data_IF_715137140672
#
_entry.id   IF_715137140672
#
_cell.length_a   1.000
_cell.length_b   1.000
_cell.length_c   1.000
_cell.angle_alpha   90.00
_cell.angle_beta   90.00
_cell.angle_gamma   90.00
#
_symmetry.space_group_name_H-M   'P 1'
#
loop_
_entity.id
_entity.type
_entity.pdbx_description
1 polymer ?
#
# COMPACT_ATOMS: atom_id res chain seq x y z
N UNK A 1 -4.32 -6.63 -5.96
CA UNK A 1 -3.34 -5.66 -5.41
C UNK A 1 -3.29 -5.24 -7.34
N UNK A 2 -2.23 -4.17 -7.98
CA UNK A 2 -2.12 -3.28 -8.53
C UNK A 2 -0.86 -4.45 -9.31
N UNK A 3 -0.94 -4.92 -10.60
CA UNK A 3 0.02 -6.04 -10.91
C UNK A 3 1.79 -5.71 -11.16
N UNK A 4 1.52 -4.10 -11.68
CA UNK A 4 2.45 -3.28 -11.87
C UNK A 4 2.81 -2.14 -11.09
N UNK A 5 3.94 -1.42 -11.10
CA UNK A 5 4.21 -0.17 -9.90
C UNK A 5 4.40 0.92 -10.94
N UNK A 6 4.50 1.78 -9.89
CA UNK A 6 4.56 3.04 -10.99
C UNK A 6 5.77 3.42 -11.39
N UNK A 7 6.96 2.79 -10.79
CA UNK A 7 8.23 2.89 -11.03
C UNK A 7 8.27 2.17 -12.54
N UNK A 8 7.68 1.47 -12.22
CA UNK A 8 8.22 -0.01 -13.48
C UNK A 8 7.41 0.81 -14.80
N UNK A 9 6.08 0.84 -14.38
CA UNK A 9 5.67 1.93 -15.72
C UNK A 9 6.46 2.68 -16.33
N UNK A 10 6.69 3.89 -15.47
CA UNK A 10 7.62 4.82 -16.00
C UNK A 10 8.79 4.22 -16.30
N UNK A 11 9.98 3.41 -15.84
CA UNK A 11 10.96 2.70 -16.77
C UNK A 11 10.65 2.50 -18.23
N UNK A 12 9.47 1.54 -18.06
CA UNK A 12 9.07 1.21 -19.47
C UNK A 12 8.47 2.15 -20.91
N UNK A 13 7.84 3.06 -20.68
CA UNK A 13 7.79 4.35 -20.92
C UNK A 13 8.91 5.00 -21.25
N UNK A 14 9.71 5.16 -20.71
CA UNK A 14 11.34 6.29 -20.59
C UNK A 14 12.29 5.46 -21.60
N UNK A 15 12.52 4.20 -21.75
CA UNK A 15 13.00 3.34 -22.67
C UNK A 15 12.08 3.58 -23.95
N UNK A 16 10.75 3.66 -23.97
CA UNK A 16 10.03 3.83 -25.22
C UNK A 16 10.43 5.23 -25.93
N UNK A 17 11.15 6.65 -25.38
CA UNK A 17 10.68 7.83 -25.25
C UNK A 17 12.42 7.54 -25.93
N UNK A 18 13.32 7.32 -24.81
CA UNK A 18 14.62 6.54 -25.51
C UNK A 18 15.37 5.97 -26.81
N UNK A 19 13.49 5.73 -27.41
CA UNK A 19 14.20 5.20 -28.62
C UNK A 19 14.68 3.65 -28.63
N UNK A 20 14.71 2.88 -27.62
CA UNK A 20 15.51 1.13 -27.22
C UNK A 20 14.74 0.67 -27.97
N UNK A 21 13.67 0.76 -28.57
CA UNK A 21 13.01 -0.13 -29.04
C UNK A 21 11.09 0.13 -29.32
N UNK A 22 10.31 -0.45 -30.33
CA UNK A 22 9.25 -0.14 -30.00
C UNK A 22 8.66 -0.92 -29.71
N UNK A 23 7.27 -0.92 -29.39
CA UNK A 23 5.97 -1.87 -28.54
C UNK A 23 6.37 -2.97 -28.69
N UNK A 24 6.37 -3.81 -29.62
CA UNK A 24 7.19 -5.16 -29.55
C UNK A 24 8.42 -5.64 -28.80
N UNK A 25 9.55 -4.93 -29.36
CA UNK A 25 10.91 -5.47 -28.53
C UNK A 25 10.68 -4.97 -27.06
N UNK A 26 9.75 -3.79 -26.44
CA UNK A 26 9.63 -3.72 -25.01
C UNK A 26 8.84 -4.40 -24.31
N UNK A 27 8.05 -5.08 -25.04
CA UNK A 27 7.00 -6.27 -24.72
C UNK A 27 8.08 -7.52 -24.33
N UNK A 28 8.52 -7.67 -25.52
CA UNK A 28 9.55 -9.03 -25.08
C UNK A 28 10.89 -8.60 -23.83
N UNK A 29 11.31 -7.73 -23.50
CA UNK A 29 12.07 -6.99 -22.89
C UNK A 29 11.90 -7.33 -21.06
N UNK A 30 10.80 -6.68 -21.22
CA UNK A 30 10.14 -6.72 -20.03
C UNK A 30 8.79 -7.72 -19.64
N UNK A 31 8.47 -8.81 -20.65
CA UNK A 31 8.06 -9.77 -20.64
C UNK A 31 6.39 -9.53 -20.00
N UNK A 32 5.67 -8.30 -20.97
CA UNK A 32 4.46 -7.68 -20.72
C UNK A 32 3.88 -7.81 -21.90
N UNK A 33 2.49 -7.61 -21.90
CA UNK A 33 1.51 -7.34 -22.99
C UNK A 33 2.03 -6.64 -23.66
N UNK A 34 2.24 -6.41 -25.13
CA UNK A 34 2.34 -5.30 -25.75
C UNK A 34 1.30 -3.99 -26.12
N UNK A 35 -0.04 -4.82 -26.17
CA UNK A 35 -0.83 -3.82 -25.75
C UNK A 35 -1.04 -2.98 -24.31
N UNK A 36 -0.10 -3.63 -23.39
CA UNK A 36 0.25 -2.75 -22.20
C UNK A 36 0.81 -1.51 -22.79
N UNK A 37 2.03 -1.74 -22.68
CA UNK A 37 3.05 -1.00 -23.24
C UNK A 37 2.48 0.16 -24.49
N UNK A 38 1.92 -0.14 -25.29
CA UNK A 38 1.41 0.71 -25.67
C UNK A 38 -0.15 1.94 -24.89
N UNK A 39 -0.57 1.25 -24.43
CA UNK A 39 -1.22 1.67 -23.23
C UNK A 39 -0.68 2.94 -22.26
N UNK A 40 0.62 2.61 -22.05
CA UNK A 40 1.11 3.10 -21.04
C UNK A 40 2.06 4.36 -21.55
N UNK A 41 2.31 4.12 -22.93
CA UNK A 41 2.89 5.45 -23.60
C UNK A 41 1.69 5.77 -24.26
N UNK A 42 0.84 5.62 -24.35
CA UNK A 42 -0.45 6.48 -24.63
C UNK A 42 -0.79 7.28 -23.37
N UNK A 43 -1.03 6.66 -22.33
CA UNK A 43 -1.31 7.66 -20.93
C UNK A 43 -0.80 8.52 -20.66
N UNK A 44 0.89 8.60 -21.23
CA UNK A 44 1.92 9.56 -20.68
C UNK A 44 1.93 10.58 -21.79
N UNK A 45 1.22 10.04 -23.14
CA UNK A 45 1.48 11.07 -24.20
C UNK A 45 0.04 12.47 -24.14
N UNK A 46 -1.00 11.50 -23.61
CA UNK A 46 -2.36 12.50 -23.30
C UNK A 46 -2.27 13.07 -21.89
N UNK A 47 -1.47 12.32 -20.79
CA UNK A 47 -1.67 13.09 -19.39
C UNK A 47 -0.29 13.42 -18.32
N UNK A 48 1.07 13.04 -18.60
CA UNK A 48 2.22 13.25 -18.50
C UNK A 48 2.63 11.56 -17.96
N UNK A 49 3.58 11.99 -16.69
CA UNK A 49 3.64 11.13 -15.85
C UNK A 49 2.39 11.07 -15.06
N UNK A 50 1.76 11.90 -14.49
CA UNK A 50 0.35 11.98 -12.95
C UNK A 50 -0.03 10.96 -13.74
N UNK A 51 -0.46 10.83 -15.18
CA UNK A 51 -1.46 9.80 -15.46
C UNK A 51 -0.95 7.72 -15.11
N UNK A 52 0.13 8.00 -15.46
CA UNK A 52 0.68 6.60 -14.80
C UNK A 52 0.06 6.15 -13.41
N UNK A 53 0.53 7.15 -13.07
CA UNK A 53 -0.07 7.11 -10.94
C UNK A 53 -1.30 6.08 -11.05
N UNK A 54 -2.11 6.66 -11.36
CA UNK A 54 -3.63 6.78 -11.04
C UNK A 54 -4.20 5.76 -11.55
N UNK A 55 -4.06 4.66 -12.54
CA UNK A 55 -4.93 3.34 -12.79
C UNK A 55 -6.15 4.05 -13.40
N UNK A 56 -6.50 5.19 -13.80
CA UNK A 56 -7.47 5.66 -14.64
C UNK A 56 -7.33 6.96 -15.06
N UNK A 57 -7.59 7.24 -16.07
CA UNK A 57 -7.57 8.99 -16.62
C UNK A 57 -8.07 10.18 -15.36
N UNK A 58 -6.57 10.33 -15.09
CA UNK A 58 -6.58 10.90 -13.98
C UNK A 58 -6.03 12.75 -14.85
N UNK A 59 -7.06 13.64 -14.64
CA UNK A 59 -7.08 15.00 -15.17
C UNK A 59 -6.44 16.04 -14.28
N UNK A 60 -5.43 16.40 -14.03
CA UNK A 60 -5.13 17.66 -13.27
C UNK A 60 -6.27 18.68 -13.73
N UNK A 61 -6.05 19.48 -12.56
CA UNK A 61 -7.20 20.89 -12.05
C UNK A 61 -6.80 21.54 -13.61
N UNK A 62 -5.76 21.93 -13.85
CA UNK A 62 -5.32 23.25 -15.03
C UNK A 62 -5.96 21.99 -16.55
N UNK A 63 -6.13 20.78 -16.48
CA UNK A 63 -6.79 20.49 -17.59
C UNK A 63 -7.76 20.69 -17.69
N UNK A 64 -8.89 20.15 -16.38
CA UNK A 64 -10.02 20.62 -16.06
C UNK A 64 -10.38 21.58 -16.73
N UNK A 65 -9.89 22.58 -16.49
CA UNK A 65 -10.25 24.18 -15.99
C UNK A 65 -10.04 24.53 -17.94
N UNK A 66 -9.36 24.10 -18.57
CA UNK A 66 -8.67 24.28 -19.41
C UNK A 66 -9.65 24.02 -20.91
N UNK A 67 -10.38 22.52 -20.55
CA UNK A 67 -11.59 21.69 -21.24
C UNK A 67 -12.49 22.60 -20.96
N UNK A 68 -12.99 22.70 -19.75
CA UNK A 68 -14.05 24.51 -19.32
C UNK A 68 -13.96 25.83 -20.30
N UNK A 69 -12.94 25.97 -19.90
CA UNK A 69 -12.94 27.31 -20.36
C UNK A 69 -12.72 27.45 -22.17
N UNK A 70 -11.97 26.30 -22.77
CA UNK A 70 -12.06 26.24 -24.42
C UNK A 70 -13.88 25.74 -24.62
N UNK A 71 -14.81 25.07 -23.46
CA UNK A 71 -16.20 25.09 -24.06
C UNK A 71 -16.40 25.99 -23.99
N UNK A 72 -16.74 26.80 -23.53
CA UNK A 72 -17.45 28.06 -23.04
C UNK A 72 -17.09 29.19 -24.14
N UNK A 73 -15.49 29.20 -24.21
CA UNK A 73 -15.06 30.04 -25.64
C UNK A 73 -15.94 29.73 -27.12
N UNK A 74 -15.50 28.89 -27.40
CA UNK A 74 -16.24 27.95 -28.21
C UNK A 74 -17.47 27.85 -28.29
N UNK A 75 -18.54 27.78 -27.30
CA UNK A 75 -19.67 27.31 -27.43
C UNK A 75 -20.05 25.84 -27.85
N UNK A 76 -19.21 24.37 -27.58
CA UNK A 76 -18.97 23.64 -27.88
C UNK A 76 -20.22 22.85 -27.16
N UNK A 77 -20.59 21.85 -27.73
CA UNK A 77 -21.78 20.57 -26.74
C UNK A 77 -20.76 19.41 -25.78
N UNK A 78 -20.84 18.88 -25.10
CA UNK A 78 -20.40 18.40 -23.90
C UNK A 78 -19.67 17.05 -24.95
N UNK A 79 -20.55 16.50 -25.97
CA UNK A 79 -19.84 15.67 -26.25
C UNK A 79 -18.97 15.93 -27.52
N UNK A 80 -18.87 17.19 -28.34
CA UNK A 80 -17.60 17.57 -29.17
C UNK A 80 -16.23 17.69 -28.12
N UNK A 81 -16.73 18.15 -27.23
CA UNK A 81 -15.48 18.50 -26.20
C UNK A 81 -15.02 17.16 -25.78
N UNK A 82 -15.86 16.64 -25.28
CA UNK A 82 -15.23 15.18 -24.99
C UNK A 82 -14.10 14.42 -25.99
N UNK A 83 -14.89 14.73 -27.58
CA UNK A 83 -14.30 13.87 -28.33
C UNK A 83 -12.90 14.82 -28.67
N UNK A 84 -13.10 15.87 -28.56
CA UNK A 84 -12.18 16.77 -28.74
C UNK A 84 -10.92 16.82 -27.91
N UNK A 85 -10.91 16.75 -26.54
CA UNK A 85 -10.17 16.21 -25.50
C UNK A 85 -9.26 14.77 -25.42
N UNK A 86 -10.20 13.95 -25.55
CA UNK A 86 -10.14 12.28 -25.60
C UNK A 86 -10.66 12.15 -24.08
N UNK A 87 -11.66 12.67 -23.90
CA UNK A 87 -12.55 12.48 -22.36
C UNK A 87 -12.83 11.43 -22.39
N UNK A 88 -13.02 10.10 -21.41
CA UNK A 88 -13.36 9.16 -21.61
C UNK A 88 -15.06 8.83 -21.51
N UNK A 89 -15.37 9.93 -20.90
CA UNK A 89 -17.06 9.51 -20.86
C UNK A 89 -17.55 11.29 -20.66
N UNK A 90 -18.77 11.23 -21.26
CA UNK A 90 -19.20 12.63 -21.62
C UNK A 90 -19.66 13.01 -20.24
N UNK A 91 -20.34 11.80 -19.27
CA UNK A 91 -20.29 12.04 -17.65
C UNK A 91 -19.27 12.54 -17.18
N UNK A 92 -17.85 12.35 -17.30
CA UNK A 92 -16.90 12.96 -16.95
C UNK A 92 -17.03 14.52 -16.75
N UNK A 93 -17.26 15.09 -18.05
CA UNK A 93 -16.88 16.33 -18.38
C UNK A 93 -18.28 17.11 -17.77
N UNK A 94 -19.41 16.73 -17.87
CA UNK A 94 -20.57 17.50 -17.26
C UNK A 94 -20.76 17.78 -15.59
N UNK A 95 -19.59 16.66 -15.53
CA UNK A 95 -19.37 16.27 -13.83
C UNK A 95 -18.34 17.55 -13.43
N UNK A 96 -17.54 17.82 -14.05
CA UNK A 96 -16.56 19.08 -14.05
C UNK A 96 -17.07 20.27 -14.24
N UNK A 97 -17.81 20.39 -15.15
CA UNK A 97 -18.67 21.77 -15.25
C UNK A 97 -19.83 21.86 -14.15
N UNK A 98 -20.38 20.67 -13.71
CA UNK A 98 -21.30 21.12 -12.46
C UNK A 98 -20.37 21.00 -11.00
N UNK A 99 -19.22 21.35 -11.19
CA UNK A 99 -18.74 21.12 -9.88
C UNK A 99 -17.84 22.72 -10.24
N UNK A 100 -17.92 22.82 -11.38
CA UNK A 100 -17.00 24.67 -11.54
C UNK A 100 -17.91 25.60 -11.28
N UNK A 101 -19.69 25.19 -11.60
CA UNK A 101 -20.62 26.07 -11.65
C UNK A 101 -20.94 25.89 -10.07
N UNK A 102 -20.58 24.87 -8.79
CA UNK A 102 -21.28 25.38 -7.77
C UNK A 102 -20.08 25.22 -6.84
N UNK A 103 -18.60 25.77 -7.82
CA UNK A 103 -17.39 26.05 -6.69
C UNK A 103 -16.20 26.09 -6.91
N UNK A 104 -16.43 26.74 -8.61
CA UNK A 104 -15.58 27.37 -9.24
C UNK A 104 -13.77 26.17 -9.07
N UNK A 105 -13.24 27.02 -9.67
CA UNK A 105 -11.53 26.28 -9.81
C UNK A 105 -11.59 25.57 -8.89
N UNK A 106 -11.65 26.20 -7.44
CA UNK A 106 -11.46 25.04 -6.43
C UNK A 106 -11.57 23.79 -6.04
N UNK A 107 -13.31 23.83 -6.73
CA UNK A 107 -14.23 22.70 -6.90
C UNK A 107 -13.34 21.71 -7.71
N UNK A 108 -12.93 21.76 -8.62
CA UNK A 108 -12.54 20.40 -9.79
C UNK A 108 -11.26 20.23 -9.08
N UNK A 109 -10.73 20.66 -8.47
CA UNK A 109 -9.29 19.74 -7.32
C UNK A 109 -10.23 18.31 -6.84
N UNK A 110 -8.88 17.55 -7.17
CA UNK A 110 -9.44 15.90 -7.17
C UNK A 110 -9.49 15.75 -5.70
N UNK A 111 -10.77 15.91 -4.78
CA UNK A 111 -10.54 15.60 -3.59
C UNK A 111 -10.38 13.92 -3.02
N UNK A 112 -9.67 13.73 -2.91
CA UNK A 112 -9.19 12.36 -2.74
C UNK A 112 -10.44 11.74 -1.81
N UNK A 113 -11.42 11.01 -2.62
CA UNK A 113 -12.47 10.41 -2.42
C UNK A 113 -12.03 9.05 -1.84
N UNK A 114 -11.66 9.20 -0.74
CA UNK A 114 -11.48 8.42 0.11
C UNK A 114 -12.76 7.05 -0.25
N UNK A 115 -12.26 6.06 -1.21
CA UNK A 115 -13.34 4.97 -0.95
C UNK A 115 -14.22 4.88 0.01
N UNK A 116 -15.52 5.64 0.48
CA UNK A 116 -16.40 5.03 1.26
C UNK A 116 -16.67 3.57 0.57
N UNK A 117 -15.89 2.68 1.91
CA UNK A 117 -16.23 0.78 1.82
C UNK A 117 -17.78 1.11 2.18
N UNK A 118 -18.92 0.60 1.14
CA UNK A 118 -20.41 0.47 1.17
C UNK A 118 -20.12 -1.01 2.53
N UNK A 119 -20.41 -1.47 3.37
CA UNK A 119 -20.54 -2.19 4.16
C UNK A 119 -21.73 -3.52 3.94
N UNK A 120 -22.25 -3.31 2.40
CA UNK A 120 -22.84 -4.32 2.09
C UNK A 120 -22.33 -5.44 0.96
N UNK A 121 -21.65 -5.73 1.07
CA UNK A 121 -20.76 -7.03 0.04
C UNK A 121 -20.01 -8.28 1.44
N UNK A 122 -21.46 -9.39 1.52
CA UNK A 122 -20.90 -10.10 2.21
C UNK A 122 -19.72 -11.09 1.12
N UNK A 123 -18.41 -10.77 1.69
CA UNK A 123 -17.26 -11.09 1.57
C UNK A 123 -17.09 -11.69 2.03
N UNK A 124 -17.40 -13.35 1.56
CA UNK A 124 -16.47 -14.71 2.32
C UNK A 124 -15.08 -14.35 2.60
N UNK A 125 -14.48 -13.85 3.48
CA UNK A 125 -13.47 -13.47 3.63
C UNK A 125 -12.70 -14.25 4.83
N UNK A 126 -11.97 -15.05 4.25
CA UNK A 126 -11.29 -16.15 5.19
C UNK A 126 -10.86 -14.98 6.86
N UNK A 127 -11.56 -15.21 7.58
CA UNK A 127 -11.22 -14.31 8.84
C UNK A 127 -9.67 -14.71 9.43
N UNK A 128 -8.99 -13.85 9.03
CA UNK A 128 -7.49 -13.77 9.95
C UNK A 128 -7.62 -13.30 11.02
N UNK A 129 -8.35 -13.76 12.11
CA UNK A 129 -9.29 -13.17 13.41
C UNK A 129 -7.62 -13.10 14.10
N UNK A 130 -7.54 -11.27 14.30
CA UNK A 130 -7.57 -11.15 15.91
C UNK A 130 -5.74 -10.98 16.43
N UNK A 131 -5.30 -10.18 15.92
CA UNK A 131 -4.13 -9.82 16.64
C UNK A 131 -4.36 -9.76 18.06
N UNK A 132 -4.83 -9.17 19.22
CA UNK A 132 -5.71 -9.56 19.97
C UNK A 132 -4.46 -10.63 20.93
N UNK A 133 -5.54 -11.91 19.98
CA UNK A 133 -4.99 -13.29 20.55
C UNK A 133 -3.48 -13.53 20.88
N UNK A 134 -2.80 -12.85 20.44
CA UNK A 134 -1.23 -12.80 20.18
C UNK A 134 -0.44 -12.23 21.19
N UNK A 135 -0.99 -10.86 21.33
CA UNK A 135 -0.70 -10.29 22.91
C UNK A 135 -0.97 -10.91 24.14
N UNK A 136 -1.99 -11.32 24.13
CA UNK A 136 -2.51 -12.04 25.42
C UNK A 136 -1.44 -13.57 25.45
N UNK A 137 -1.36 -14.09 24.59
CA UNK A 137 -0.43 -15.12 24.65
C UNK A 137 0.95 -14.74 24.64
N UNK A 138 1.44 -13.92 24.17
CA UNK A 138 2.96 -13.52 24.28
C UNK A 138 2.68 -13.23 26.21
N UNK A 139 1.64 -12.52 26.64
CA UNK A 139 1.31 -12.14 28.27
C UNK A 139 1.75 -12.98 28.93
N UNK A 140 1.07 -14.71 28.70
CA UNK A 140 0.84 -15.61 29.06
C UNK A 140 2.38 -16.45 29.40
N UNK A 141 3.07 -16.86 28.17
CA UNK A 141 4.05 -17.08 27.96
C UNK A 141 5.41 -16.31 28.81
N UNK A 142 5.36 -15.36 28.39
CA UNK A 142 6.24 -14.26 29.13
C UNK A 142 5.93 -15.04 30.73
N UNK A 143 5.04 -14.71 31.05
CA UNK A 143 4.74 -14.91 32.51
C UNK A 143 5.39 -16.66 32.98
N UNK A 144 4.74 -17.51 32.48
CA UNK A 144 5.05 -18.64 32.70
C UNK A 144 6.78 -18.97 32.53
N UNK A 145 7.47 -18.27 31.98
CA UNK A 145 8.75 -18.03 31.36
C UNK A 145 9.57 -17.77 32.75
N UNK A 146 8.47 -16.44 33.50
CA UNK A 146 9.29 -15.63 34.82
C UNK A 146 8.91 -16.37 35.61
N UNK A 147 8.07 -17.45 35.81
CA UNK A 147 7.97 -18.48 36.73
C UNK A 147 8.95 -19.71 36.80
N UNK A 148 8.89 -20.36 35.76
CA UNK A 148 10.10 -21.44 35.63
C UNK A 148 11.20 -20.63 35.92
N UNK A 149 11.87 -19.46 35.66
CA UNK A 149 13.40 -19.28 35.75
C UNK A 149 13.35 -19.13 37.26
N UNK A 150 12.37 -18.19 38.05
CA UNK A 150 11.77 -18.70 39.58
C UNK A 150 12.23 -19.97 40.14
N UNK A 151 11.77 -20.65 39.45
CA UNK A 151 11.51 -22.04 40.05
C UNK A 151 13.27 -22.68 39.95
N UNK A 152 13.56 -22.33 38.89
CA UNK A 152 15.13 -22.95 38.93
C UNK A 152 15.96 -21.91 39.37
N UNK A 153 16.16 -20.78 39.87
CA UNK A 153 17.00 -20.14 40.83
C UNK A 153 16.53 -21.01 42.68
N UNK A 154 15.54 -21.09 43.03
CA UNK A 154 15.32 -21.88 43.87
C UNK A 154 15.91 -23.33 44.22
N UNK A 155 15.66 -23.45 43.06
CA UNK A 155 16.59 -25.09 42.88
C UNK A 155 17.88 -25.06 43.20
N UNK A 156 18.48 -24.51 41.93
CA UNK A 156 20.47 -23.34 42.38
C UNK A 156 20.51 -23.51 43.78
N UNK A 157 19.39 -21.99 44.15
CA UNK A 157 20.00 -21.92 45.78
C UNK A 157 20.00 -23.28 46.52
N UNK A 158 19.05 -24.29 46.62
CA UNK A 158 18.79 -25.00 47.74
C UNK A 158 20.03 -26.29 46.96
N UNK A 159 20.58 -26.48 46.16
CA UNK A 159 21.70 -27.56 45.80
C UNK A 159 22.46 -26.59 46.37
N UNK A 160 22.70 -25.11 46.50
CA UNK A 160 24.00 -24.76 46.74
C UNK A 160 23.91 -24.86 48.43
N UNK A 161 22.77 -24.56 49.18
CA UNK A 161 23.23 -24.64 50.69
C UNK A 161 23.09 -26.27 51.15
N UNK A 162 22.31 -27.19 50.38
CA UNK A 162 22.78 -28.76 50.64
C UNK A 162 23.90 -29.32 50.30
N UNK A 163 24.89 -28.57 49.58
CA UNK A 163 26.09 -28.43 48.91
C UNK A 163 27.04 -28.30 49.82
N UNK A 164 26.97 -26.74 50.61
CA UNK A 164 27.11 -26.03 52.01
C UNK A 164 27.24 -26.78 53.39
N UNK A 165 25.97 -27.56 53.09
CA UNK A 165 25.52 -28.05 54.50
C UNK A 165 26.64 -29.33 54.70
N UNK A 166 26.60 -30.43 53.36
CA UNK A 166 27.23 -32.01 53.35
C UNK A 166 28.48 -31.09 53.95
N UNK A 167 29.55 -30.14 53.10
CA UNK A 167 30.65 -29.62 53.62
C UNK A 167 31.08 -29.82 55.42
N UNK A 168 29.95 -28.68 55.49
CA UNK A 168 29.98 -28.26 56.50
C UNK A 168 29.65 -29.69 57.87
N UNK A 169 29.24 -30.61 57.94
CA UNK A 169 29.04 -31.96 58.22
C UNK A 169 30.30 -32.94 57.81
N UNK A 170 30.84 -32.80 56.48
CA UNK A 170 32.37 -33.81 57.03
C UNK A 170 33.19 -32.82 57.22
N UNK A 171 33.26 -31.57 57.27
CA UNK A 171 34.35 -31.02 58.44
C UNK A 171 34.25 -31.36 59.55
N UNK A 172 32.63 -31.11 60.50
CA UNK A 172 32.87 -31.44 62.08
C UNK A 172 33.11 -32.86 61.61
N UNK A 173 32.57 -33.92 60.85
CA UNK A 173 32.53 -35.22 61.67
C UNK A 173 34.47 -35.55 61.29
N UNK A 174 35.39 -35.06 60.63
CA UNK A 174 36.81 -34.76 60.73
C UNK A 174 37.24 -33.98 62.13
N UNK A 175 36.46 -33.08 62.89
CA UNK A 175 37.52 -32.51 63.77
C UNK A 175 36.63 -33.16 64.98
N UNK A 176 35.76 -34.61 65.44
CA UNK A 176 35.26 -35.01 66.31
C UNK A 176 36.14 -36.66 66.16
N UNK A 177 37.33 -36.58 65.47
CA UNK A 177 37.62 -37.99 65.57
C UNK A 177 39.36 -38.19 65.83
N UNK A 178 39.43 -36.98 66.39
CA UNK A 178 40.94 -37.36 66.81
C UNK A 178 40.95 -36.03 68.18
#
# INVERSE_FOLDING_TARGET
MRKYTFVFKKKVVSDYLNNEGGYKYLAHKYQINRTLVRHWVRIYNYHGWEGLVGGGKSYTTKFKLDVIEYMETNGLSIQETAKKFNIGSNRTLSKWIEQYEEGGASSLESQKRGRKISMNSKLNIPKKLKDESLEEEVIRLRAENAYLKKLETLIQEQDLSKKKSRLKQSFSSKKNLN
#
